data_IF_079648810593
#
_entry.id   IF_079648810593
#
_cell.length_a   1.000
_cell.length_b   1.000
_cell.length_c   1.000
_cell.angle_alpha   90.00
_cell.angle_beta   90.00
_cell.angle_gamma   90.00
#
_symmetry.space_group_name_H-M   'P 1'
#
loop_
_entity.id
_entity.type
_entity.pdbx_description
1 polymer ?
#
# COMPACT_ATOMS: atom_id res chain seq x y z
N UNK A 1 44.25 15.70 -31.35
CA UNK A 1 43.05 15.93 -30.83
C UNK A 1 41.53 14.88 -31.28
N UNK A 2 42.31 13.80 -31.37
CA UNK A 2 40.68 12.56 -32.04
C UNK A 2 40.69 11.33 -30.50
N UNK A 3 41.44 11.56 -29.54
CA UNK A 3 41.36 10.68 -28.99
C UNK A 3 40.27 10.66 -27.58
N UNK A 4 39.93 11.83 -27.67
CA UNK A 4 39.07 12.76 -26.08
C UNK A 4 37.34 12.53 -26.82
N UNK A 5 37.33 11.94 -27.49
CA UNK A 5 35.95 11.83 -28.14
C UNK A 5 35.14 10.33 -27.76
N UNK A 6 36.02 9.27 -27.41
CA UNK A 6 35.98 8.15 -27.63
C UNK A 6 35.98 7.62 -25.85
N UNK A 7 36.07 8.52 -24.86
CA UNK A 7 36.15 8.28 -23.45
C UNK A 7 34.64 9.01 -23.08
N UNK A 8 33.54 9.54 -24.19
CA UNK A 8 32.47 10.14 -24.08
C UNK A 8 31.92 8.87 -23.88
N UNK A 9 31.53 7.74 -25.06
CA UNK A 9 31.42 6.16 -25.05
C UNK A 9 30.86 5.70 -24.25
N UNK A 10 30.92 6.14 -22.90
CA UNK A 10 31.55 4.66 -21.80
C UNK A 10 30.47 5.30 -20.77
N UNK A 11 29.70 6.56 -20.65
CA UNK A 11 29.27 7.46 -19.79
C UNK A 11 27.60 7.03 -20.41
N UNK A 12 27.19 6.90 -21.16
CA UNK A 12 25.21 6.73 -21.56
C UNK A 12 25.37 5.55 -21.71
N UNK A 13 24.51 4.79 -20.71
CA UNK A 13 23.84 3.66 -20.82
C UNK A 13 22.99 3.26 -19.95
N UNK A 14 22.30 4.16 -19.69
CA UNK A 14 21.07 4.36 -18.97
C UNK A 14 20.32 5.68 -18.96
N UNK A 15 20.00 5.64 -20.01
CA UNK A 15 18.80 7.25 -20.79
C UNK A 15 17.56 7.17 -19.71
N UNK A 16 16.84 6.33 -19.58
CA UNK A 16 15.38 5.91 -19.70
C UNK A 16 15.11 4.68 -18.46
N UNK A 17 13.93 5.48 -17.67
CA UNK A 17 14.13 3.96 -16.74
C UNK A 17 13.53 2.78 -16.81
N UNK A 18 14.14 1.44 -16.53
CA UNK A 18 13.81 0.05 -17.00
C UNK A 18 12.02 0.18 -17.61
N UNK A 19 11.53 -0.30 -18.56
CA UNK A 19 10.33 -0.32 -18.98
C UNK A 19 9.60 -1.16 -18.47
N UNK A 20 10.39 -2.20 -17.24
CA UNK A 20 9.52 -3.24 -16.63
C UNK A 20 8.89 -2.23 -15.05
N UNK A 21 9.94 -1.17 -14.91
CA UNK A 21 9.39 -0.05 -13.30
C UNK A 21 7.84 0.28 -13.59
N UNK A 22 7.18 0.48 -14.35
CA UNK A 22 5.91 0.95 -14.31
C UNK A 22 4.64 -0.50 -13.98
N UNK A 23 5.33 -1.80 -14.75
CA UNK A 23 4.50 -3.25 -14.60
C UNK A 23 4.86 -3.82 -13.01
N UNK A 24 6.10 -3.87 -12.62
CA UNK A 24 6.08 -3.76 -11.19
C UNK A 24 5.58 -2.87 -10.24
N UNK A 25 5.37 -1.70 -10.78
CA UNK A 25 5.24 -0.78 -9.51
C UNK A 25 3.75 -1.11 -10.00
N UNK A 26 2.41 -1.33 -10.82
CA UNK A 26 1.29 -1.76 -10.90
C UNK A 26 1.33 -3.00 -10.08
N UNK A 27 2.01 -3.96 -10.31
CA UNK A 27 1.57 -5.45 -9.40
C UNK A 27 1.60 -5.20 -8.07
N UNK A 28 2.67 -4.55 -7.54
CA UNK A 28 3.07 -4.71 -6.66
C UNK A 28 2.19 -3.97 -5.24
N UNK A 29 1.41 -2.92 -6.03
CA UNK A 29 0.26 -1.53 -5.62
C UNK A 29 -1.09 -3.21 -5.82
N UNK A 30 -0.93 -3.47 -6.63
CA UNK A 30 -2.21 -4.62 -6.83
C UNK A 30 -2.42 -5.88 -5.54
N UNK A 31 -1.52 -6.03 -5.45
CA UNK A 31 -0.72 -7.55 -4.68
C UNK A 31 -1.06 -7.31 -3.64
N UNK A 32 -0.48 -5.88 -2.93
CA UNK A 32 -0.55 -5.34 -1.62
C UNK A 32 -1.78 -5.19 -1.37
N UNK A 33 -2.74 -4.30 -2.04
CA UNK A 33 -4.14 -3.99 -1.94
C UNK A 33 -5.33 -5.47 -1.59
N UNK A 34 -5.01 -5.95 -2.51
CA UNK A 34 -5.71 -7.49 -2.18
C UNK A 34 -5.58 -8.17 -0.82
N UNK A 35 -4.14 -7.88 -0.77
CA UNK A 35 -3.43 -8.98 0.81
C UNK A 35 -4.55 -8.20 2.21
N UNK A 36 -4.50 -6.40 1.83
CA UNK A 36 -5.06 -6.32 2.77
C UNK A 36 -6.25 -6.44 3.18
N UNK A 37 -7.24 -5.84 2.04
CA UNK A 37 -8.55 -6.38 2.03
C UNK A 37 -8.57 -7.70 2.66
N UNK A 38 -8.02 -8.54 1.48
CA UNK A 38 -8.40 -10.05 2.51
C UNK A 38 -7.80 -10.50 3.39
N UNK A 39 -6.63 -9.64 4.54
CA UNK A 39 -6.91 -10.25 5.74
C UNK A 39 -7.62 -9.47 6.82
N UNK A 40 -8.45 -8.63 6.11
CA UNK A 40 -9.35 -7.44 7.42
C UNK A 40 -10.93 -8.38 6.79
N UNK A 41 -10.93 -8.72 5.65
CA UNK A 41 -12.30 -9.01 5.68
C UNK A 41 -11.99 -10.65 6.04
N UNK A 42 -11.21 -11.12 5.75
CA UNK A 42 -11.45 -12.95 6.66
C UNK A 42 -11.47 -12.32 8.50
N UNK A 43 -10.70 -11.54 8.97
CA UNK A 43 -10.69 -11.10 10.38
C UNK A 43 -12.23 -10.63 10.49
N UNK A 44 -13.00 -9.98 9.78
CA UNK A 44 -14.47 -9.56 10.32
C UNK A 44 -15.71 -10.29 9.60
N UNK A 45 -15.09 -11.97 9.23
CA UNK A 45 -15.66 -12.88 8.46
C UNK A 45 -15.75 -13.60 9.86
N UNK A 46 -14.56 -13.94 10.58
CA UNK A 46 -14.41 -14.42 12.21
C UNK A 46 -15.11 -14.05 13.28
N UNK A 47 -14.75 -12.54 13.29
CA UNK A 47 -15.26 -11.65 14.13
C UNK A 47 -17.02 -11.41 14.16
N UNK A 48 -17.23 -11.70 12.64
CA UNK A 48 -18.71 -11.72 12.77
C UNK A 48 -19.18 -12.97 13.55
N UNK A 49 -18.54 -14.54 13.37
CA UNK A 49 -18.82 -15.43 13.89
C UNK A 49 -18.81 -15.70 15.42
N UNK A 50 -17.66 -14.66 15.40
CA UNK A 50 -17.49 -14.82 17.04
C UNK A 50 -18.61 -14.12 18.10
N UNK A 51 -19.09 -12.93 17.34
CA UNK A 51 -19.83 -12.33 17.92
C UNK A 51 -21.56 -12.72 18.14
N UNK A 52 -21.68 -13.32 16.96
CA UNK A 52 -22.97 -14.03 17.02
C UNK A 52 -23.01 -15.40 18.31
N UNK A 53 -22.01 -15.79 18.58
CA UNK A 53 -22.06 -17.07 19.21
C UNK A 53 -21.96 -16.22 20.93
N UNK A 54 -20.87 -15.62 21.23
CA UNK A 54 -20.45 -15.30 22.41
C UNK A 54 -20.80 -14.21 22.26
N UNK A 55 -21.53 -13.16 22.13
CA UNK A 55 -22.54 -12.18 22.58
C UNK A 55 -23.35 -11.56 21.74
N UNK A 56 -24.89 -12.35 21.89
CA UNK A 56 -25.72 -12.21 20.85
C UNK A 56 -26.77 -10.80 21.30
N UNK A 57 -26.45 -10.45 22.17
CA UNK A 57 -27.18 -9.28 22.65
C UNK A 57 -26.40 -7.64 22.00
N UNK A 58 -25.43 -7.77 21.96
CA UNK A 58 -24.01 -6.84 21.21
C UNK A 58 -24.64 -7.19 19.69
N UNK A 59 -24.58 -8.57 19.13
CA UNK A 59 -24.19 -8.84 18.06
C UNK A 59 -25.17 -8.19 16.60
N UNK A 60 -26.47 -7.83 17.77
CA UNK A 60 -27.87 -7.55 16.85
C UNK A 60 -27.70 -5.85 16.73
N UNK A 61 -27.30 -5.19 17.29
CA UNK A 61 -26.65 -3.82 17.69
C UNK A 61 -25.40 -3.59 16.72
N UNK A 62 -24.42 -4.19 16.38
CA UNK A 62 -23.02 -4.13 15.95
C UNK A 62 -23.03 -4.42 14.83
N UNK A 63 -23.72 -5.82 14.08
CA UNK A 63 -23.84 -6.22 13.18
C UNK A 63 -25.05 -6.16 11.93
N UNK A 64 -25.61 -4.67 12.02
CA UNK A 64 -26.78 -4.32 11.38
C UNK A 64 -25.72 -4.17 9.73
N UNK A 65 -26.74 -4.17 8.65
CA UNK A 65 -26.60 -4.58 7.12
C UNK A 65 -25.72 -3.02 6.82
N UNK A 66 -26.26 -2.24 7.29
CA UNK A 66 -25.99 -0.22 7.18
C UNK A 66 -24.66 -0.41 8.18
N UNK A 67 -24.11 -0.66 9.12
CA UNK A 67 -22.96 -0.89 9.48
C UNK A 67 -22.25 -2.18 8.83
N UNK A 68 -22.01 -2.67 8.09
CA UNK A 68 -21.25 -3.97 7.99
C UNK A 68 -20.86 -3.26 6.48
N UNK A 69 -22.20 -2.35 5.67
CA UNK A 69 -21.89 -1.90 4.41
C UNK A 69 -20.52 -0.47 4.73
N UNK A 70 -20.44 0.42 5.98
CA UNK A 70 -20.47 1.34 6.03
C UNK A 70 -19.16 0.77 6.43
N UNK A 71 -18.25 -0.53 7.24
CA UNK A 71 -17.50 -1.13 7.56
C UNK A 71 -16.06 -1.41 6.74
N UNK A 72 -17.08 -2.27 5.42
CA UNK A 72 -16.48 -2.73 4.13
C UNK A 72 -16.01 -0.99 3.30
N UNK A 73 -16.87 -0.52 3.28
CA UNK A 73 -16.25 0.61 2.61
C UNK A 73 -15.41 1.59 3.15
N UNK A 74 -15.03 1.78 3.99
CA UNK A 74 -14.27 2.52 5.11
C UNK A 74 -12.98 1.56 5.12
N UNK A 75 -12.98 0.14 4.56
CA UNK A 75 -11.67 -0.86 4.43
C UNK A 75 -11.08 -0.61 3.39
N UNK A 76 -12.16 -0.51 2.17
CA UNK A 76 -11.32 -0.10 0.51
C UNK A 76 -11.02 1.50 0.22
N UNK A 77 -11.79 1.88 1.18
CA UNK A 77 -11.02 3.50 1.10
C UNK A 77 -8.85 3.56 1.87
N UNK A 78 -9.41 2.50 3.23
CA UNK A 78 -8.50 2.85 3.61
C UNK A 78 -7.05 2.02 3.40
N UNK A 79 -7.49 1.06 2.52
CA UNK A 79 -6.47 0.22 1.36
C UNK A 79 -5.83 1.55 0.38
N UNK A 80 -6.55 2.01 -0.37
CA UNK A 80 -6.55 3.19 -1.09
C UNK A 80 -5.42 4.14 -0.64
N UNK A 81 -5.81 4.77 0.26
CA UNK A 81 -5.04 5.59 1.14
C UNK A 81 -3.75 5.46 1.72
N UNK A 82 -3.61 3.80 2.10
CA UNK A 82 -2.52 3.73 2.78
C UNK A 82 -1.43 3.06 1.50
N UNK A 83 -1.94 2.74 0.27
CA UNK A 83 -0.94 2.68 -0.62
C UNK A 83 -1.02 3.94 -1.58
N UNK A 84 -1.89 4.96 -1.95
CA UNK A 84 -1.22 6.15 -2.11
C UNK A 84 0.17 6.73 -1.40
N UNK A 85 0.35 6.40 -0.41
CA UNK A 85 1.03 6.54 0.39
C UNK A 85 2.91 5.65 0.07
N UNK A 86 2.61 4.54 -0.04
CA UNK A 86 3.50 3.41 -0.56
C UNK A 86 3.78 4.11 -2.21
N UNK A 87 3.48 3.97 -2.88
CA UNK A 87 3.53 4.46 -4.08
C UNK A 87 4.52 5.65 -4.84
N UNK A 88 4.10 6.74 -3.87
CA UNK A 88 4.88 8.34 -4.26
C UNK A 88 6.50 8.13 -3.85
N UNK A 89 6.57 6.75 -3.41
CA UNK A 89 8.30 6.76 -2.97
C UNK A 89 8.87 6.76 -3.87
N UNK A 90 9.26 7.09 -4.86
CA UNK A 90 10.67 6.88 -5.78
C UNK A 90 11.26 5.56 -5.64
N UNK A 91 11.19 4.46 -6.67
CA UNK A 91 12.38 3.43 -6.39
C UNK A 91 13.74 3.86 -6.89
N UNK A 92 15.05 3.99 -5.79
CA UNK A 92 16.12 4.38 -6.35
C UNK A 92 17.20 3.07 -7.34
N UNK A 93 16.80 3.29 -8.65
CA UNK A 93 17.76 2.76 -9.69
C UNK A 93 19.36 3.80 -9.86
N UNK A 94 20.26 2.72 -9.53
CA UNK A 94 21.82 2.92 -10.43
C UNK A 94 21.96 2.21 -11.43
N UNK A 95 22.46 2.64 -12.11
CA UNK A 95 23.06 1.87 -13.33
C UNK A 95 24.61 1.46 -13.13
N UNK A 96 24.63 0.54 -12.61
CA UNK A 96 26.33 -0.09 -12.19
C UNK A 96 26.56 -0.86 -13.91
N UNK A 97 27.66 -0.91 -14.60
CA UNK A 97 28.07 -1.92 -15.93
C UNK A 97 27.33 -1.99 -16.60
N UNK A 98 26.57 -1.06 -17.28
CA UNK A 98 25.69 -1.46 -18.34
C UNK A 98 24.08 -2.25 -17.87
N UNK A 99 23.71 -2.23 -16.38
CA UNK A 99 22.88 -3.04 -15.38
C UNK A 99 22.25 -1.94 -14.96
N UNK A 100 21.24 -2.09 -14.43
CA UNK A 100 20.12 -1.55 -13.95
C UNK A 100 20.38 -2.31 -12.93
N UNK A 101 20.73 -1.58 -11.87
CA UNK A 101 20.65 -2.68 -10.20
C UNK A 101 19.46 -1.90 -8.94
N UNK A 102 19.02 -2.69 -8.33
CA UNK A 102 17.65 -1.78 -7.20
C UNK A 102 19.19 -1.54 -6.17
N UNK A 103 18.55 -0.62 -5.68
CA UNK A 103 19.10 -0.43 -4.86
C UNK A 103 18.81 -0.03 -3.10
N UNK A 104 17.06 0.06 -3.81
CA UNK A 104 16.25 0.47 -2.50
C UNK A 104 15.27 2.09 -2.73
N UNK A 105 14.77 2.34 -1.78
CA UNK A 105 13.59 3.49 -1.92
C UNK A 105 15.13 4.53 -1.57
N UNK A 106 14.75 5.98 -2.42
CA UNK A 106 14.95 7.01 -2.03
C UNK A 106 15.16 7.73 -0.79
N UNK A 107 13.98 7.77 -0.73
CA UNK A 107 13.25 8.47 1.03
C UNK A 107 12.60 7.44 1.82
N UNK A 108 13.02 8.10 2.89
CA UNK A 108 12.38 7.10 4.47
C UNK A 108 11.30 7.71 4.40
N UNK A 109 10.04 6.34 4.42
CA UNK A 109 8.71 6.50 4.84
C UNK A 109 8.06 7.46 5.94
N UNK A 110 7.83 8.63 6.03
CA UNK A 110 7.04 9.11 6.88
C UNK A 110 6.15 8.65 7.89
N UNK A 111 6.54 8.23 8.51
CA UNK A 111 5.70 7.11 9.42
C UNK A 111 4.76 8.28 10.33
N UNK A 112 5.03 9.28 10.56
CA UNK A 112 4.07 10.39 10.81
C UNK A 112 2.34 10.39 10.28
N UNK A 113 2.26 10.31 8.83
CA UNK A 113 1.56 10.48 8.49
C UNK A 113 0.21 9.01 8.56
N UNK A 114 1.03 7.79 8.81
CA UNK A 114 0.90 6.40 8.89
C UNK A 114 0.21 6.49 10.08
N UNK A 115 0.54 7.09 11.03
CA UNK A 115 0.13 7.54 12.42
C UNK A 115 -1.04 7.85 12.90
N UNK A 116 -1.30 9.33 11.84
CA UNK A 116 -2.62 9.88 11.90
C UNK A 116 -4.13 9.12 11.01
N UNK A 117 -3.23 8.57 10.34
CA UNK A 117 -4.54 7.39 9.06
C UNK A 117 -4.71 6.49 10.22
N UNK A 118 -3.69 5.58 11.02
CA UNK A 118 -4.71 4.61 12.01
C UNK A 118 -5.25 5.36 13.11
N UNK A 119 -5.36 6.24 13.12
CA UNK A 119 -5.85 7.32 14.08
C UNK A 119 -7.22 7.22 14.07
N UNK A 120 -7.25 7.82 12.76
CA UNK A 120 -8.34 8.16 11.73
C UNK A 120 -9.38 6.34 11.77
N UNK A 121 -8.70 5.63 11.39
CA UNK A 121 -9.44 4.47 10.93
C UNK A 121 -10.29 3.92 12.44
N UNK A 122 -9.07 4.11 13.81
CA UNK A 122 -9.57 3.53 15.30
C UNK A 122 -10.81 4.80 15.62
N UNK A 123 -10.66 5.50 14.84
CA UNK A 123 -11.79 7.07 15.61
C UNK A 123 -13.41 6.40 14.49
N UNK A 124 -12.67 6.16 13.53
CA UNK A 124 -13.89 5.69 12.38
C UNK A 124 -14.76 4.57 12.75
N UNK A 125 -14.15 3.61 13.56
CA UNK A 125 -14.38 1.91 13.62
C UNK A 125 -14.86 2.28 15.08
N UNK A 126 -14.14 3.38 15.89
CA UNK A 126 -14.81 3.47 17.38
C UNK A 126 -16.52 4.14 16.96
N UNK A 127 -16.72 5.12 16.65
CA UNK A 127 -17.42 5.94 15.79
C UNK A 127 -19.05 4.85 14.87
N UNK A 128 -18.65 3.89 14.65
CA UNK A 128 -19.28 2.67 14.09
C UNK A 128 -19.78 2.02 15.11
N UNK A 129 -18.88 1.61 16.34
CA UNK A 129 -19.33 0.51 17.32
C UNK A 129 -20.17 1.32 17.91
N UNK A 130 -19.95 2.33 18.80
CA UNK A 130 -19.95 3.18 19.57
C UNK A 130 -22.30 3.43 19.14
#
# INVERSE_FOLDING_TARGET
MLLGALMLGQLCYCRESPDYEVFTRIMYTFTFSHFFIHIFGCFLMTLNRYMAVCHPLSYKKYWRTRAVNIMLFVEIFLSIVVHTHLFLVELGYQCQNNKWVYIGRLEPIPVSEFRYLVKHVAFSIIRVLT
#
